data_IF_308540027657
#
_entry.id   IF_308540027657
#
_cell.length_a   1.000
_cell.length_b   1.000
_cell.length_c   1.000
_cell.angle_alpha   90.00
_cell.angle_beta   90.00
_cell.angle_gamma   90.00
#
_symmetry.space_group_name_H-M   'P 1'
#
loop_
_entity.id
_entity.type
_entity.pdbx_description
1 polymer ?
#
# COMPACT_ATOMS: atom_id res chain seq x y z
N UNK A 1 34.92 -9.35 14.18
CA UNK A 1 33.89 -8.48 14.30
C UNK A 1 32.85 -8.24 13.63
N UNK A 2 33.23 -8.57 12.29
CA UNK A 2 32.17 -8.84 11.15
C UNK A 2 30.93 -9.58 11.17
N UNK A 3 31.44 -10.61 12.11
CA UNK A 3 30.22 -11.64 12.04
C UNK A 3 29.18 -11.65 13.12
N UNK A 4 29.37 -10.30 13.72
CA UNK A 4 28.27 -10.05 14.90
C UNK A 4 27.20 -9.51 14.03
N UNK A 5 27.97 -8.45 13.25
CA UNK A 5 26.93 -7.24 12.70
C UNK A 5 26.38 -7.69 11.45
N UNK A 6 26.95 -8.91 10.56
CA UNK A 6 26.09 -9.44 9.46
C UNK A 6 24.93 -10.32 10.19
N UNK A 7 24.95 -11.15 11.39
CA UNK A 7 24.26 -11.63 12.05
C UNK A 7 23.36 -10.84 12.89
N UNK A 8 23.36 -9.67 12.99
CA UNK A 8 22.56 -9.29 13.66
C UNK A 8 21.61 -8.07 12.72
N UNK A 9 21.86 -8.08 11.06
CA UNK A 9 21.37 -7.41 10.22
C UNK A 9 20.43 -8.35 10.01
N UNK A 10 20.92 -9.84 9.31
CA UNK A 10 20.30 -10.83 8.98
C UNK A 10 18.75 -11.23 10.12
N UNK A 11 18.91 -11.47 11.39
CA UNK A 11 18.17 -10.98 12.43
C UNK A 11 17.13 -10.14 12.18
N UNK A 12 16.99 -8.77 12.24
CA UNK A 12 16.57 -7.60 12.51
C UNK A 12 15.59 -8.05 10.73
N UNK A 13 16.02 -8.17 9.77
CA UNK A 13 15.40 -9.01 8.49
C UNK A 13 14.51 -9.75 8.40
N UNK A 14 15.24 -10.53 8.91
CA UNK A 14 13.46 -11.62 9.25
C UNK A 14 12.82 -11.22 10.47
N UNK A 15 13.01 -10.18 11.25
CA UNK A 15 11.58 -9.09 12.05
C UNK A 15 11.33 -8.75 11.42
N UNK A 16 11.58 -7.52 10.07
CA UNK A 16 10.97 -7.30 9.14
C UNK A 16 10.10 -7.93 8.41
N UNK A 17 10.30 -9.10 7.40
CA UNK A 17 9.93 -9.75 6.82
C UNK A 17 8.71 -10.82 8.03
N UNK A 18 8.87 -11.07 9.03
CA UNK A 18 7.52 -11.88 9.75
C UNK A 18 6.23 -10.62 10.00
N UNK A 19 6.99 -9.51 10.19
CA UNK A 19 5.88 -8.26 10.89
C UNK A 19 5.19 -8.34 9.26
N UNK A 20 5.67 -7.82 8.37
CA UNK A 20 4.65 -8.01 6.92
C UNK A 20 4.44 -8.60 7.13
N UNK A 21 4.43 -10.16 7.17
CA UNK A 21 3.83 -10.97 6.75
C UNK A 21 2.41 -11.29 7.62
N UNK A 22 2.52 -10.88 8.93
CA UNK A 22 1.29 -10.75 9.75
C UNK A 22 0.40 -9.86 9.38
N UNK A 23 0.89 -8.70 9.19
CA UNK A 23 0.25 -7.39 8.47
C UNK A 23 0.01 -8.06 7.07
N UNK A 24 0.25 -8.29 6.31
CA UNK A 24 -0.32 -9.20 5.04
C UNK A 24 -1.61 -10.13 5.33
N UNK A 25 -1.46 -11.28 6.57
CA UNK A 25 -2.46 -12.04 6.94
C UNK A 25 -3.90 -11.09 7.20
N UNK A 26 -3.95 -9.73 8.16
CA UNK A 26 -4.92 -8.78 8.53
C UNK A 26 -5.50 -8.52 6.68
N UNK A 27 -4.64 -8.30 5.67
CA UNK A 27 -5.37 -8.14 4.65
C UNK A 27 -6.36 -9.01 3.34
N UNK A 28 -6.38 -10.12 4.87
CA UNK A 28 -7.41 -11.85 3.98
C UNK A 28 -8.83 -11.14 4.43
N UNK A 29 -9.20 -9.54 4.98
CA UNK A 29 -10.36 -9.21 5.26
C UNK A 29 -10.59 -7.92 4.00
N UNK A 30 -9.19 -8.16 3.06
CA UNK A 30 -9.37 -6.92 1.89
C UNK A 30 -10.41 -7.24 1.08
N UNK A 31 -10.80 -8.51 0.67
CA UNK A 31 -11.77 -8.70 -0.44
C UNK A 31 -13.13 -8.50 0.18
N UNK A 32 -13.25 -8.58 1.47
CA UNK A 32 -14.76 -7.47 2.30
C UNK A 32 -14.91 -6.09 1.54
N UNK A 33 -13.37 -5.56 1.89
CA UNK A 33 -13.68 -4.00 1.95
C UNK A 33 -13.85 -3.39 0.31
N UNK A 34 -12.94 -4.54 -0.99
CA UNK A 34 -12.87 -4.77 -1.52
C UNK A 34 -14.83 -4.63 -2.72
N UNK A 35 -15.39 -5.70 -1.78
CA UNK A 35 -16.58 -5.82 -1.95
C UNK A 35 -17.31 -4.49 -1.36
N UNK A 36 -17.48 -4.29 -0.21
CA UNK A 36 -18.03 -3.03 -0.08
C UNK A 36 -17.91 -1.62 -1.05
N UNK A 37 -16.49 -1.68 -1.25
CA UNK A 37 -16.74 -0.36 -1.82
C UNK A 37 -16.69 -0.52 -3.19
N UNK A 38 -16.71 -1.36 -4.26
CA UNK A 38 -17.37 -2.17 -4.93
C UNK A 38 -18.69 -1.53 -5.19
N UNK A 39 -19.55 -1.78 -4.10
CA UNK A 39 -21.16 -1.42 -3.78
C UNK A 39 -21.07 0.15 -3.80
N UNK A 40 -20.02 1.06 -2.94
CA UNK A 40 -20.46 1.93 -2.80
C UNK A 40 -19.90 2.51 -4.32
N UNK A 41 -19.25 2.43 -5.54
CA UNK A 41 -18.95 3.24 -6.68
C UNK A 41 -19.64 2.70 -7.15
N UNK A 42 -20.63 1.29 -6.91
CA UNK A 42 -21.79 1.55 -8.40
C UNK A 42 -22.81 1.84 -7.72
N UNK A 43 -23.04 2.82 -6.75
CA UNK A 43 -24.33 3.70 -6.36
C UNK A 43 -24.47 4.84 -6.98
N UNK A 44 -25.57 5.27 -7.53
CA UNK A 44 -25.45 6.35 -8.19
C UNK A 44 -25.10 7.67 -7.85
N UNK A 45 -23.82 8.32 -8.45
CA UNK A 45 -23.11 8.91 -7.58
C UNK A 45 -23.13 10.27 -9.02
N UNK A 46 -23.34 11.64 -8.79
CA UNK A 46 -22.84 12.75 -9.78
C UNK A 46 -21.69 12.44 -10.59
N UNK A 47 -21.72 12.87 -11.85
CA UNK A 47 -20.73 12.90 -12.78
C UNK A 47 -19.68 13.88 -12.44
N UNK A 48 -19.76 14.49 -11.75
CA UNK A 48 -19.01 15.32 -11.41
C UNK A 48 -17.85 14.95 -10.17
N UNK A 49 -18.16 13.37 -9.83
CA UNK A 49 -17.22 12.75 -8.16
C UNK A 49 -17.06 11.30 -9.10
N UNK A 50 -18.04 10.98 -9.93
CA UNK A 50 -16.98 9.92 -10.72
C UNK A 50 -15.74 9.66 -10.78
N UNK A 51 -14.98 10.39 -11.34
CA UNK A 51 -13.23 10.54 -11.61
C UNK A 51 -12.42 10.26 -10.33
N UNK A 52 -12.98 11.10 -9.22
CA UNK A 52 -12.37 11.13 -8.09
C UNK A 52 -12.44 9.66 -7.28
N UNK A 53 -14.25 9.10 -7.18
CA UNK A 53 -14.90 7.69 -6.76
C UNK A 53 -13.68 6.89 -7.37
N UNK A 54 -13.50 6.63 -8.61
CA UNK A 54 -12.53 5.71 -9.20
C UNK A 54 -11.12 5.45 -9.06
N UNK A 55 -10.38 6.81 -8.73
CA UNK A 55 -9.26 7.29 -8.42
C UNK A 55 -8.76 6.17 -7.20
N UNK A 56 -10.16 6.98 -6.02
CA UNK A 56 -10.11 6.53 -4.85
C UNK A 56 -10.30 4.75 -4.95
N UNK A 57 -11.03 4.53 -5.59
CA UNK A 57 -11.06 3.09 -5.37
C UNK A 57 -9.85 1.98 -6.29
N UNK A 58 -9.06 2.67 -7.09
CA UNK A 58 -7.84 2.61 -7.35
C UNK A 58 -7.03 2.34 -6.60
N UNK A 59 -6.27 3.72 -5.88
CA UNK A 59 -5.71 3.96 -4.91
C UNK A 59 -5.88 2.52 -3.68
N UNK A 60 -7.26 2.53 -3.04
CA UNK A 60 -7.64 1.81 -2.10
C UNK A 60 -7.04 0.25 -2.87
N UNK A 61 -7.39 -0.23 -3.82
CA UNK A 61 -7.08 -1.36 -4.28
C UNK A 61 -5.62 -1.57 -4.73
N UNK A 62 -5.16 -0.44 -4.80
CA UNK A 62 -3.32 -0.64 -4.87
C UNK A 62 -2.62 -0.89 -3.60
N UNK A 63 -3.17 -0.98 -2.61
CA UNK A 63 -2.67 -1.61 -1.20
C UNK A 63 -1.84 -2.88 -0.79
N UNK A 64 -2.97 -3.93 -1.20
CA UNK A 64 -2.64 -5.13 -1.10
C UNK A 64 -1.70 -5.85 -1.96
N UNK A 65 -1.49 -5.05 -3.43
CA UNK A 65 -0.34 -5.30 -4.46
C UNK A 65 1.32 -4.64 -4.03
N UNK A 66 0.73 -3.55 -3.13
CA UNK A 66 2.22 -3.10 -2.25
C UNK A 66 2.70 -3.99 -1.51
N UNK A 67 2.16 -4.32 -0.54
CA UNK A 67 2.00 -5.55 0.43
C UNK A 67 2.68 -6.66 0.02
N UNK A 68 2.30 -7.42 -1.23
CA UNK A 68 2.90 -8.31 -2.01
C UNK A 68 3.81 -8.18 -2.39
N UNK A 69 4.15 -7.33 -2.77
CA UNK A 69 5.43 -6.92 -3.29
C UNK A 69 6.64 -6.56 -2.32
N UNK A 70 6.03 -6.10 -1.52
CA UNK A 70 7.38 -5.89 -0.48
C UNK A 70 7.55 -7.15 0.25
N UNK A 71 6.69 -8.14 0.41
CA UNK A 71 6.85 -9.82 1.01
C UNK A 71 7.76 -10.42 -0.30
N UNK A 72 7.25 -10.14 -1.46
CA UNK A 72 8.05 -10.95 -2.38
C UNK A 72 9.77 -10.63 -2.52
N UNK A 73 9.79 -8.91 -2.65
CA UNK A 73 11.27 -8.18 -2.80
C UNK A 73 11.72 -8.74 -1.30
N UNK A 74 11.86 -8.68 -0.39
CA UNK A 74 11.85 -9.22 0.39
C UNK A 74 12.38 -10.62 0.94
N UNK A 75 11.60 -11.39 0.41
CA UNK A 75 11.95 -12.62 0.04
C UNK A 75 13.10 -13.28 -1.07
N UNK A 76 13.29 -12.40 -1.68
CA UNK A 76 14.30 -12.52 -2.98
C UNK A 76 15.12 -11.82 -2.85
N UNK A 77 15.42 -10.78 -1.37
CA UNK A 77 16.57 -9.90 -1.38
C UNK A 77 17.45 -10.72 -0.17
N UNK A 78 16.33 -11.71 0.60
CA UNK A 78 17.02 -12.88 1.87
C UNK A 78 18.32 -13.33 1.46
N UNK A 79 17.41 -14.09 0.22
CA UNK A 79 18.52 -15.46 -0.33
C UNK A 79 19.74 -14.63 -1.36
N UNK A 80 19.49 -13.02 -1.52
CA UNK A 80 20.38 -12.20 -2.47
C UNK A 80 21.75 -11.70 -1.24
N UNK A 81 20.93 -12.28 -0.06
CA UNK A 81 22.13 -11.41 1.24
C UNK A 81 22.12 -10.19 1.49
N UNK A 82 21.11 -9.05 0.61
CA UNK A 82 21.01 -8.19 0.23
C UNK A 82 20.07 -7.07 1.59
N UNK A 83 20.70 -6.79 2.48
CA UNK A 83 19.75 -6.41 3.55
C UNK A 83 19.27 -5.08 3.75
N UNK A 84 19.89 -4.43 3.25
CA UNK A 84 19.16 -2.79 3.01
C UNK A 84 18.65 -2.18 2.14
N UNK A 85 18.41 -3.47 1.05
CA UNK A 85 17.26 -3.15 0.09
C UNK A 85 15.94 -3.34 0.72
N UNK A 86 15.49 -4.27 1.09
CA UNK A 86 13.97 -4.26 2.18
C UNK A 86 14.00 -3.53 2.64
N UNK A 87 14.57 -3.06 3.58
CA UNK A 87 14.22 -1.81 4.25
C UNK A 87 13.51 -0.74 3.79
N UNK A 88 13.88 -0.37 2.64
CA UNK A 88 12.99 0.72 1.90
C UNK A 88 12.29 -0.13 1.13
N UNK A 89 12.34 -1.42 0.85
CA UNK A 89 10.68 -2.14 -0.12
C UNK A 89 9.81 -2.00 0.86
N UNK A 90 10.05 -2.40 2.55
CA UNK A 90 8.35 -2.70 3.36
C UNK A 90 8.39 -1.26 3.83
N UNK A 91 8.83 0.00 2.74
CA UNK A 91 8.01 1.25 3.83
C UNK A 91 7.13 1.71 2.12
N UNK A 92 6.91 0.60 1.37
CA UNK A 92 5.47 0.68 0.23
C UNK A 92 4.06 0.89 0.75
N UNK A 93 4.23 -0.35 1.87
CA UNK A 93 2.95 0.42 2.49
C UNK A 93 2.47 1.52 3.06
N UNK A 94 3.44 2.01 3.64
CA UNK A 94 3.21 3.66 4.04
C UNK A 94 2.83 4.62 3.31
N UNK A 95 3.52 4.45 2.04
CA UNK A 95 3.36 5.69 0.91
C UNK A 95 2.18 5.57 0.41
N UNK A 96 1.18 4.30 0.75
CA UNK A 96 -0.11 4.68 0.73
C UNK A 96 -0.89 5.78 1.41
N UNK A 97 -0.54 5.57 2.42
CA UNK A 97 -1.26 6.73 3.24
C UNK A 97 -1.09 8.10 2.94
N UNK A 98 0.13 8.67 1.55
CA UNK A 98 0.91 9.81 1.21
C UNK A 98 -0.23 9.63 0.08
N UNK A 99 -0.53 8.80 -0.55
CA UNK A 99 -1.46 8.38 -1.90
C UNK A 99 -2.45 9.02 -1.70
N UNK A 100 -3.47 8.72 -0.81
CA UNK A 100 -4.62 8.67 -0.03
C UNK A 100 -4.59 10.16 0.20
N UNK A 101 -3.64 10.51 0.79
CA UNK A 101 -4.02 12.06 1.34
C UNK A 101 -3.89 13.26 -0.15
N UNK A 102 -3.23 12.34 -0.50
CA UNK A 102 -2.80 13.40 -2.10
C UNK A 102 -4.36 13.49 -2.97
N UNK A 103 -4.58 11.98 -2.74
CA UNK A 103 -6.18 12.55 -3.76
C UNK A 103 -7.58 12.91 -3.06
N UNK A 104 -7.39 12.72 -1.60
CA UNK A 104 -8.40 13.66 -1.01
C UNK A 104 -8.28 15.04 -1.29
N UNK A 105 -6.79 15.68 -0.50
CA UNK A 105 -6.27 16.65 -1.34
C UNK A 105 -7.05 17.40 -2.79
N UNK A 106 -6.98 16.89 -3.87
CA UNK A 106 -6.53 16.96 -4.87
C UNK A 106 -8.15 16.66 -5.30
N UNK A 107 -8.77 15.61 -4.93
CA UNK A 107 -10.20 15.63 -5.28
C UNK A 107 -11.18 16.77 -4.50
N UNK A 108 -10.74 17.71 -3.13
CA UNK A 108 -11.16 18.70 -2.96
C UNK A 108 -11.42 19.57 -3.52
N UNK A 109 -9.86 19.75 -4.17
CA UNK A 109 -9.41 21.11 -4.87
C UNK A 109 -9.49 21.42 -6.00
N UNK A 110 -10.44 20.16 -6.77
CA UNK A 110 -10.88 20.00 -7.65
C UNK A 110 -12.34 19.96 -7.84
N UNK A 111 -13.28 19.51 -7.19
CA UNK A 111 -14.45 20.15 -7.04
C UNK A 111 -14.96 21.90 -6.62
N UNK A 112 -13.91 22.31 -6.18
CA UNK A 112 -13.88 24.16 -6.33
C UNK A 112 -14.15 24.83 -7.25
N UNK A 113 -13.74 24.15 -8.45
CA UNK A 113 -13.46 24.58 -10.13
C UNK A 113 -14.57 24.36 -10.54
N UNK A 114 -15.51 25.44 -10.67
CA UNK A 114 -16.82 25.81 -11.36
C UNK A 114 -16.79 25.39 -12.80
N UNK A 115 -15.66 24.90 -13.52
CA UNK A 115 -15.84 24.50 -14.88
C UNK A 115 -15.55 22.67 -15.06
N UNK A 116 -15.81 22.10 -13.94
CA UNK A 116 -15.80 20.93 -13.75
C UNK A 116 -16.98 20.30 -13.26
N UNK A 117 -17.91 21.44 -12.73
CA UNK A 117 -19.20 20.82 -12.15
C UNK A 117 -20.17 20.81 -13.55
#
# INVERSE_FOLDING_TARGET
>A
MLSKDIRSKERSFLYIMIFTLIYGLTLLIWPLIAFAMGMSLAAPTPSEYQVASRLEGDILMSYPLCVIAALVSGWVSYHEKRYLFPYWIMQLPLLWIAAWMLVNYFGAALSDIPFLR
#
